data_IF_936286620336
#
_entry.id   IF_936286620336
#
_cell.length_a   1.000
_cell.length_b   1.000
_cell.length_c   1.000
_cell.angle_alpha   90.00
_cell.angle_beta   90.00
_cell.angle_gamma   90.00
#
_symmetry.space_group_name_H-M   'P 1'
#
loop_
_entity.id
_entity.type
_entity.pdbx_description
1 polymer ?
#
# COMPACT_ATOMS: atom_id res chain seq x y z
N UNK A 1 -15.08 -22.26 -11.53
CA UNK A 1 -13.49 -21.42 -11.26
C UNK A 1 -13.15 -20.28 -10.91
N UNK A 2 -13.17 -19.72 -12.47
CA UNK A 2 -12.84 -18.72 -13.06
C UNK A 2 -13.38 -17.62 -12.21
N UNK A 3 -14.48 -17.19 -11.73
CA UNK A 3 -14.85 -16.09 -10.77
C UNK A 3 -14.27 -16.48 -9.26
N UNK A 4 -14.35 -17.12 -9.03
CA UNK A 4 -13.80 -17.42 -7.46
C UNK A 4 -12.21 -16.65 -7.16
N UNK A 5 -11.34 -17.49 -7.99
CA UNK A 5 -10.25 -16.83 -9.01
C UNK A 5 -10.11 -15.31 -8.81
N UNK A 6 -11.21 -14.81 -9.92
CA UNK A 6 -11.18 -13.56 -9.89
C UNK A 6 -11.42 -12.64 -8.57
N UNK A 7 -12.28 -13.13 -7.96
CA UNK A 7 -12.82 -12.57 -6.70
C UNK A 7 -12.07 -12.46 -5.45
N UNK A 8 -11.51 -13.56 -5.51
CA UNK A 8 -10.23 -13.94 -4.27
C UNK A 8 -8.87 -13.29 -4.37
N UNK A 9 -8.81 -12.82 -5.88
CA UNK A 9 -7.42 -11.91 -6.32
C UNK A 9 -7.83 -10.38 -6.07
N UNK A 10 -8.96 -9.71 -6.63
CA UNK A 10 -9.26 -8.88 -6.80
C UNK A 10 -9.83 -8.32 -5.72
N UNK A 11 -10.60 -8.67 -5.00
CA UNK A 11 -11.12 -8.30 -3.93
C UNK A 11 -10.61 -7.32 -3.19
N UNK A 12 -9.43 -8.45 -2.74
CA UNK A 12 -8.61 -8.21 -1.77
C UNK A 12 -7.17 -6.73 -2.09
N UNK A 13 -7.29 -6.72 -3.02
CA UNK A 13 -6.75 -5.68 -3.74
C UNK A 13 -7.13 -4.21 -3.65
N UNK A 14 -8.80 -4.31 -4.54
CA UNK A 14 -9.41 -3.24 -4.15
C UNK A 14 -9.86 -3.21 -2.63
N UNK A 15 -9.74 -3.75 -1.75
CA UNK A 15 -9.88 -3.69 -0.31
C UNK A 15 -8.47 -2.85 0.19
N UNK A 16 -7.49 -2.97 -0.37
CA UNK A 16 -6.48 -2.78 0.65
C UNK A 16 -5.99 -1.07 -0.37
N UNK A 17 -6.18 -1.02 -0.97
CA UNK A 17 -6.25 0.14 -2.00
C UNK A 17 -6.61 1.33 -1.28
N UNK A 18 -8.40 0.65 -1.00
CA UNK A 18 -9.60 1.57 -0.50
C UNK A 18 -9.11 2.33 0.94
N UNK A 19 -8.20 1.33 1.54
CA UNK A 19 -8.49 1.64 3.52
C UNK A 19 -7.02 2.12 3.19
N UNK A 20 -6.21 2.07 2.24
CA UNK A 20 -4.31 2.69 2.45
C UNK A 20 -5.04 4.11 2.82
N UNK A 21 -5.59 5.27 2.74
CA UNK A 21 -5.27 6.32 3.38
C UNK A 21 -5.70 6.54 4.99
N UNK A 22 -6.35 5.37 5.56
CA UNK A 22 -6.54 4.93 6.83
C UNK A 22 -5.24 4.31 7.33
N UNK A 23 -4.94 3.20 6.51
CA UNK A 23 -3.65 2.61 7.61
C UNK A 23 -2.11 3.13 7.64
N UNK A 24 -2.37 4.56 6.34
CA UNK A 24 -1.07 5.19 6.51
C UNK A 24 -1.27 6.29 7.87
N UNK A 25 0.13 6.40 8.58
CA UNK A 25 0.55 7.18 9.80
C UNK A 25 -1.02 8.43 9.50
N UNK A 26 -1.07 8.47 10.76
CA UNK A 26 -2.42 9.88 10.77
C UNK A 26 -1.97 10.66 10.44
N UNK A 27 -0.13 11.10 10.89
CA UNK A 27 0.13 12.93 10.50
C UNK A 27 0.56 12.68 9.03
N UNK A 28 0.08 11.57 8.16
CA UNK A 28 0.61 11.78 7.15
C UNK A 28 -0.17 11.02 6.30
N UNK A 29 -1.38 12.67 5.61
CA UNK A 29 -2.47 11.84 4.69
C UNK A 29 -2.09 12.61 3.62
N UNK A 30 -2.27 11.60 2.85
CA UNK A 30 -2.05 11.53 1.24
C UNK A 30 -0.25 11.90 0.93
N UNK A 31 0.52 11.72 1.73
CA UNK A 31 2.11 11.92 1.29
C UNK A 31 1.93 13.24 1.70
N UNK A 32 1.20 14.22 2.65
CA UNK A 32 0.84 15.27 3.32
C UNK A 32 1.44 15.40 4.80
N UNK A 33 2.05 15.65 5.51
CA UNK A 33 2.13 15.95 6.66
C UNK A 33 1.01 17.00 7.10
N UNK A 34 0.28 16.48 8.36
CA UNK A 34 -0.74 17.43 8.69
C UNK A 34 -0.45 17.55 10.29
N UNK A 35 -1.12 18.80 10.92
CA UNK A 35 -1.19 18.93 12.42
C UNK A 35 -2.14 17.74 13.02
N UNK A 36 -1.45 17.20 13.88
CA UNK A 36 -2.38 16.10 14.88
C UNK A 36 -4.04 16.89 14.84
N UNK A 37 -4.40 18.31 14.83
CA UNK A 37 -5.03 19.34 15.34
C UNK A 37 -5.95 19.21 14.01
N UNK A 38 -5.48 19.19 12.96
CA UNK A 38 -5.98 19.18 11.84
C UNK A 38 -6.46 17.73 11.05
N UNK A 39 -6.19 17.05 11.92
CA UNK A 39 -6.67 15.02 11.53
C UNK A 39 -8.23 15.20 11.42
N UNK A 40 -8.42 15.39 12.47
CA UNK A 40 -9.73 14.96 13.04
C UNK A 40 -11.14 16.43 12.39
N UNK A 41 -10.42 17.08 11.59
CA UNK A 41 -10.79 18.32 10.81
C UNK A 41 -12.15 17.62 9.65
N UNK A 42 -13.64 17.64 9.92
CA UNK A 42 -14.58 17.48 8.99
C UNK A 42 -14.30 17.14 7.45
N UNK A 43 -13.50 18.48 6.80
CA UNK A 43 -13.18 18.28 5.45
C UNK A 43 -11.62 17.66 5.28
N UNK A 44 -10.83 16.66 5.91
CA UNK A 44 -10.08 15.62 6.15
C UNK A 44 -10.92 14.71 5.88
N UNK A 45 -11.50 14.25 6.45
CA UNK A 45 -12.57 12.78 7.10
C UNK A 45 -12.97 13.24 5.73
N UNK A 46 -13.84 14.20 5.69
CA UNK A 46 -14.53 14.00 3.98
C UNK A 46 -13.84 13.40 2.76
N UNK A 47 -12.34 13.69 2.32
CA UNK A 47 -11.40 13.56 1.48
C UNK A 47 -11.15 12.21 1.42
N UNK A 48 -10.97 11.66 2.66
CA UNK A 48 -10.45 9.97 2.86
C UNK A 48 -11.77 9.28 2.33
N UNK A 49 -13.01 9.42 3.02
CA UNK A 49 -14.22 8.97 2.52
C UNK A 49 -14.41 8.82 0.82
N UNK A 50 -14.24 10.14 0.27
CA UNK A 50 -14.56 10.19 -0.96
C UNK A 50 -13.66 9.68 -1.87
N UNK A 51 -11.89 9.83 -1.31
CA UNK A 51 -11.07 8.81 -1.90
C UNK A 51 -11.58 7.14 -1.80
N UNK A 52 -11.73 6.62 -0.60
CA UNK A 52 -12.45 5.34 -0.58
C UNK A 52 -13.52 4.93 -1.32
N UNK A 53 -14.70 5.74 -1.37
CA UNK A 53 -15.74 5.92 -2.53
C UNK A 53 -15.14 5.80 -3.43
N UNK A 54 -14.63 6.38 -4.17
CA UNK A 54 -14.15 6.50 -5.63
C UNK A 54 -13.71 5.32 -6.15
N UNK A 55 -12.25 4.51 -5.35
CA UNK A 55 -11.39 3.79 -5.69
C UNK A 55 -12.24 2.69 -5.55
N UNK A 56 -13.04 2.06 -4.72
CA UNK A 56 -14.02 1.27 -4.33
C UNK A 56 -14.90 1.14 -5.89
N UNK A 57 -15.49 2.20 -6.20
CA UNK A 57 -16.69 2.20 -6.80
C UNK A 57 -15.56 2.19 -8.62
N UNK A 58 -14.30 2.33 -8.35
CA UNK A 58 -13.68 2.18 -9.77
C UNK A 58 -13.10 0.89 -9.62
N UNK A 59 -12.86 0.19 -8.45
CA UNK A 59 -12.81 -1.22 -8.49
C UNK A 59 -14.09 -2.48 -8.98
N UNK A 60 -15.23 -1.50 -8.36
CA UNK A 60 -16.51 -2.36 -8.49
C UNK A 60 -17.02 -2.50 -10.42
N UNK A 61 -16.58 -1.19 -10.84
CA UNK A 61 -16.77 -0.94 -12.52
C UNK A 61 -15.35 -2.02 -13.20
N UNK A 62 -14.45 -2.13 -12.88
CA UNK A 62 -13.59 -2.90 -13.22
C UNK A 62 -13.97 -3.93 -13.32
N UNK A 63 -14.49 -4.70 -11.62
CA UNK A 63 -14.81 -6.21 -11.39
C UNK A 63 -16.23 -6.58 -12.71
N UNK A 64 -17.13 -5.82 -12.76
CA UNK A 64 -18.01 -5.86 -13.56
C UNK A 64 -18.00 -5.91 -14.99
N UNK A 65 -17.22 -5.02 -15.11
CA UNK A 65 -16.64 -5.28 -16.62
C UNK A 65 -16.17 -6.65 -16.91
N UNK A 66 -14.89 -7.04 -16.14
CA UNK A 66 -14.05 -8.24 -16.17
C UNK A 66 -14.99 -9.26 -15.80
N UNK A 67 -15.86 -9.60 -15.21
CA UNK A 67 -17.18 -10.66 -15.10
C UNK A 67 -18.16 -10.80 -16.24
N UNK A 68 -18.10 -9.60 -17.10
CA UNK A 68 -19.60 -9.76 -18.40
C UNK A 68 -17.88 -10.14 -19.34
N UNK A 69 -17.01 -10.04 -19.13
CA UNK A 69 -15.88 -10.25 -20.57
C UNK A 69 -16.03 -11.82 -20.41
N UNK A 70 -15.53 -12.09 -19.16
CA UNK A 70 -15.59 -13.71 -18.99
C UNK A 70 -16.43 -14.66 -19.47
N UNK A 71 -17.34 -14.05 -19.68
CA UNK A 71 -19.11 -15.03 -20.40
C UNK A 71 -18.47 -15.11 -22.09
N UNK A 72 -18.07 -14.13 -22.31
CA UNK A 72 -17.61 -13.84 -24.29
C UNK A 72 -16.33 -14.37 -24.67
N UNK A 73 -15.25 -14.94 -23.44
CA UNK A 73 -13.84 -14.75 -23.85
C UNK A 73 -13.68 -16.23 -23.87
N UNK A 74 -12.69 -16.99 -23.99
CA UNK A 74 -11.71 -17.91 -24.01
C UNK A 74 -11.00 -17.80 -22.59
N UNK A 75 -10.55 -18.96 -21.91
CA UNK A 75 -9.76 -18.60 -20.91
C UNK A 75 -8.37 -18.10 -21.04
N UNK A 76 -7.81 -18.14 -21.78
CA UNK A 76 -6.53 -17.61 -22.28
C UNK A 76 -6.54 -16.02 -22.52
N UNK A 77 -7.82 -15.70 -23.12
CA UNK A 77 -8.00 -13.97 -23.81
C UNK A 77 -8.54 -13.75 -22.30
N UNK A 78 -9.51 -14.26 -20.92
CA UNK A 78 -9.64 -13.66 -20.13
C UNK A 78 -8.30 -13.48 -19.25
N UNK A 79 -7.43 -14.64 -18.88
CA UNK A 79 -6.32 -14.48 -18.35
C UNK A 79 -5.65 -13.02 -18.30
N UNK A 80 -5.62 -12.62 -19.59
CA UNK A 80 -4.60 -11.51 -20.48
C UNK A 80 -5.39 -10.31 -20.01
N UNK A 81 -7.23 -10.18 -20.34
CA UNK A 81 -7.90 -9.11 -19.96
C UNK A 81 -7.71 -9.25 -18.58
N UNK A 82 -7.99 -9.93 -17.49
CA UNK A 82 -7.50 -9.93 -16.31
C UNK A 82 -6.34 -9.28 -15.35
N UNK A 83 -5.42 -9.67 -16.43
CA UNK A 83 -3.98 -9.05 -15.81
C UNK A 83 -4.26 -7.68 -16.25
N UNK A 84 -4.45 -7.55 -17.67
CA UNK A 84 -4.69 -6.12 -17.93
C UNK A 84 -5.02 -5.02 -17.04
N UNK A 85 -6.55 -5.65 -16.91
CA UNK A 85 -7.65 -5.19 -16.11
C UNK A 85 -6.90 -4.33 -14.72
N UNK A 86 -6.08 -5.47 -13.77
CA UNK A 86 -5.60 -5.17 -12.65
C UNK A 86 -4.80 -3.79 -13.13
N UNK A 87 -3.60 -3.83 -13.82
CA UNK A 87 -2.72 -2.46 -14.12
C UNK A 87 -3.59 -1.17 -14.12
N UNK A 88 -4.23 -1.78 -14.80
CA UNK A 88 -5.52 -0.22 -15.49
C UNK A 88 -6.63 0.22 -14.14
N UNK A 89 -6.68 -0.82 -13.11
CA UNK A 89 -7.48 -0.54 -11.91
C UNK A 89 -6.08 -0.11 -10.83
N UNK A 90 -4.76 -0.29 -10.60
CA UNK A 90 -3.54 0.02 -10.01
C UNK A 90 -3.73 1.87 -10.41
N UNK A 91 -3.26 1.86 -12.07
CA UNK A 91 -3.24 3.08 -12.73
C UNK A 91 -4.21 4.05 -12.37
N UNK A 92 -5.74 3.69 -12.28
CA UNK A 92 -6.93 4.53 -12.27
C UNK A 92 -6.73 4.92 -10.72
N UNK A 93 -6.57 3.84 -9.33
CA UNK A 93 -6.41 3.69 -8.03
C UNK A 93 -5.24 5.02 -7.91
N UNK A 94 -3.70 5.00 -8.49
CA UNK A 94 -2.98 6.15 -8.57
C UNK A 94 -3.40 7.48 -8.79
N UNK A 95 -4.43 7.79 -10.13
CA UNK A 95 -4.69 9.00 -10.37
C UNK A 95 -5.24 9.34 -9.43
N UNK A 96 -6.65 9.01 -8.68
CA UNK A 96 -7.36 9.12 -7.84
C UNK A 96 -6.37 9.32 -6.77
N UNK A 97 -5.55 8.80 -6.46
CA UNK A 97 -4.22 9.50 -5.14
C UNK A 97 -4.08 10.46 -5.23
N UNK A 98 -3.36 10.74 -6.55
CA UNK A 98 -2.69 11.80 -6.80
C UNK A 98 -3.62 12.99 -7.00
N UNK A 99 -4.63 12.75 -7.69
CA UNK A 99 -5.78 14.26 -7.32
C UNK A 99 -6.02 14.42 -5.96
N UNK A 100 -6.48 13.84 -5.27
CA UNK A 100 -6.36 13.91 -3.70
C UNK A 100 -5.30 14.68 -3.41
N UNK A 101 -3.94 14.33 -2.95
CA UNK A 101 -2.56 15.01 -2.92
C UNK A 101 -3.07 16.16 -3.26
N UNK A 102 -2.81 16.71 -5.01
CA UNK A 102 -2.77 17.73 -5.15
C UNK A 102 -4.02 18.90 -4.63
N UNK A 103 -5.35 18.38 -4.47
CA UNK A 103 -6.45 18.78 -3.48
C UNK A 103 -5.88 19.35 -2.17
N UNK A 104 -5.54 18.06 -1.36
CA UNK A 104 -4.64 18.15 -0.32
C UNK A 104 -3.41 19.39 -0.07
N UNK A 105 -2.95 19.18 -0.97
CA UNK A 105 -1.34 20.41 -1.00
C UNK A 105 -2.45 21.98 -1.23
N UNK A 106 -3.54 22.29 -1.84
CA UNK A 106 -4.00 23.68 -2.21
C UNK A 106 -5.02 23.30 -0.62
N UNK A 107 -5.19 23.28 0.06
CA UNK A 107 -5.84 22.82 0.97
C UNK A 107 -4.99 23.33 1.96
N UNK A 108 -3.38 23.10 2.25
CA UNK A 108 -2.49 23.47 2.88
C UNK A 108 -1.95 24.83 2.78
N UNK A 109 -1.98 25.22 1.56
CA UNK A 109 -1.72 26.10 0.82
C UNK A 109 -2.71 27.53 1.65
N UNK A 110 -4.12 27.01 1.59
CA UNK A 110 -5.13 27.83 1.63
C UNK A 110 -5.07 28.33 3.50
N UNK A 111 -5.22 27.32 4.09
CA UNK A 111 -5.01 27.37 5.09
C UNK A 111 -4.03 27.63 6.07
N UNK A 112 -2.73 28.25 5.45
CA UNK A 112 -2.01 28.73 6.12
C UNK A 112 -1.33 27.52 7.10
N UNK A 113 -0.74 26.48 7.44
CA UNK A 113 -0.90 26.05 8.14
C UNK A 113 0.93 25.98 8.75
N UNK A 114 1.50 26.48 7.67
CA UNK A 114 2.95 27.23 8.63
C UNK A 114 2.63 28.60 9.87
N UNK A 115 1.44 29.63 9.53
CA UNK A 115 1.26 30.70 10.53
C UNK A 115 0.62 30.48 11.70
N UNK A 116 0.07 29.31 11.82
CA UNK A 116 -0.42 28.62 13.13
C UNK A 116 0.82 28.38 14.10
N UNK A 117 1.66 28.55 13.38
CA UNK A 117 3.13 27.92 14.22
C UNK A 117 3.89 28.99 14.74
N UNK A 118 3.83 30.03 14.81
CA UNK A 118 4.55 31.21 15.31
C UNK A 118 4.03 31.52 17.02
N UNK A 119 3.21 30.14 17.28
CA UNK A 119 3.78 30.47 18.77
C UNK A 119 5.22 29.41 19.40
N UNK A 120 5.74 30.05 19.48
CA UNK A 120 7.28 29.94 19.85
C UNK A 120 7.39 28.62 21.24
N UNK A 121 6.73 27.63 20.65
CA UNK A 121 6.74 26.53 21.53
C UNK A 121 8.41 26.53 21.69
N UNK A 122 8.76 26.97 22.67
CA UNK A 122 10.04 26.65 23.18
C UNK A 122 10.10 25.51 24.11
N UNK A 123 10.35 24.61 22.64
CA UNK A 123 10.63 22.94 23.26
C UNK A 123 11.70 22.55 24.08
N UNK A 124 11.66 22.79 25.61
CA UNK A 124 12.68 22.78 26.28
C UNK A 124 13.37 21.05 25.47
N UNK A 125 14.43 21.37 24.98
CA UNK A 125 15.30 20.13 24.25
C UNK A 125 15.73 18.58 25.76
N UNK A 126 15.37 19.55 26.90
CA UNK A 126 15.73 18.77 27.68
C UNK A 126 14.90 16.71 27.71
N UNK A 127 13.95 16.73 26.77
CA UNK A 127 13.54 15.28 26.35
C UNK A 127 13.83 14.71 25.08
N UNK A 128 14.88 15.37 24.89
CA UNK A 128 16.30 14.68 23.51
C UNK A 128 16.96 13.63 24.17
N UNK A 129 16.25 12.94 24.88
CA UNK A 129 16.72 11.88 25.77
C UNK A 129 16.10 10.36 25.80
N UNK A 130 15.21 10.00 24.98
CA UNK A 130 14.29 8.64 24.29
C UNK A 130 15.06 8.45 23.24
N UNK A 131 16.02 7.54 23.53
CA UNK A 131 16.80 6.97 22.75
C UNK A 131 15.40 5.62 21.81
N UNK A 132 15.16 5.99 21.03
CA UNK A 132 14.20 5.07 20.22
C UNK A 132 15.17 3.59 19.92
N UNK A 133 15.69 3.26 21.04
CA UNK A 133 16.25 1.96 20.53
C UNK A 133 15.38 1.30 20.19
N UNK A 134 14.74 0.54 19.10
CA UNK A 134 13.85 -0.23 18.70
C UNK A 134 14.91 -1.38 19.03
N UNK A 135 14.28 -2.20 20.03
CA UNK A 135 15.05 -3.18 20.17
C UNK A 135 15.34 -3.85 19.67
N UNK A 136 17.11 -4.13 19.28
CA UNK A 136 17.65 -5.16 18.72
C UNK A 136 16.97 -6.81 18.68
N UNK A 137 16.42 -6.80 19.91
CA UNK A 137 15.59 -8.03 19.93
C UNK A 137 14.63 -8.24 18.59
N UNK A 138 14.03 -7.35 17.76
CA UNK A 138 13.41 -7.45 17.03
C UNK A 138 14.18 -7.86 15.68
N UNK A 139 15.51 -7.67 15.12
CA UNK A 139 16.60 -8.02 14.32
C UNK A 139 16.81 -9.44 14.72
N UNK A 140 16.87 -10.22 16.01
CA UNK A 140 16.76 -11.86 16.15
C UNK A 140 15.66 -12.88 15.31
N UNK A 141 14.77 -12.19 15.07
CA UNK A 141 13.65 -12.67 14.25
C UNK A 141 13.98 -13.38 12.78
N UNK A 142 14.68 -12.28 11.93
CA UNK A 142 14.72 -12.64 10.52
C UNK A 142 15.88 -13.36 10.31
N UNK A 143 17.31 -12.75 11.75
CA UNK A 143 18.09 -13.60 11.40
C UNK A 143 18.14 -15.00 11.54
N UNK A 144 17.44 -15.07 12.77
CA UNK A 144 17.15 -16.84 13.29
C UNK A 144 16.49 -17.37 11.62
N UNK A 145 15.53 -17.10 11.40
CA UNK A 145 14.71 -17.52 10.03
C UNK A 145 16.07 -17.54 8.51
N UNK A 146 16.93 -16.94 8.64
CA UNK A 146 17.95 -16.37 7.24
C UNK A 146 18.82 -18.25 7.60
N UNK A 147 19.23 -18.19 9.28
CA UNK A 147 20.56 -19.10 9.95
C UNK A 147 19.70 -20.21 9.35
N UNK A 148 18.15 -20.58 9.72
CA UNK A 148 17.77 -21.45 9.85
C UNK A 148 17.65 -22.04 8.16
N UNK A 149 17.35 -21.23 7.42
CA UNK A 149 17.02 -21.41 6.02
C UNK A 149 18.93 -22.13 5.43
N UNK A 150 19.74 -21.15 5.88
CA UNK A 150 20.95 -21.65 5.35
C UNK A 150 21.60 -23.15 5.58
N UNK A 151 21.32 -23.10 7.39
CA UNK A 151 21.62 -24.31 7.86
C UNK A 151 20.92 -25.76 6.80
N UNK A 152 19.71 -25.51 6.89
CA UNK A 152 19.04 -26.56 5.94
C UNK A 152 19.44 -26.89 4.74
N UNK A 153 19.45 -25.67 4.03
CA UNK A 153 20.43 -25.77 2.87
C UNK A 153 21.19 -26.56 2.71
N UNK A 154 22.87 -26.43 3.72
CA UNK A 154 23.55 -26.98 3.65
C UNK A 154 23.65 -28.40 4.44
N UNK A 155 22.72 -28.59 5.14
CA UNK A 155 21.98 -30.13 5.31
C UNK A 155 21.64 -31.05 4.44
N UNK A 156 20.51 -30.36 3.50
CA UNK A 156 20.30 -30.91 2.42
C UNK A 156 21.41 -30.60 1.35
N UNK A 157 22.36 -30.19 1.19
CA UNK A 157 23.35 -29.91 -0.27
C UNK A 157 24.06 -30.98 -0.76
N UNK A 158 23.66 -32.24 -0.33
CA UNK A 158 24.25 -33.50 -0.69
C UNK A 158 22.88 -34.47 -1.08
N UNK A 159 21.88 -33.77 -1.07
CA UNK A 159 20.53 -34.39 -2.09
C UNK A 159 20.50 -33.50 -2.89
N UNK A 160 21.17 -32.28 -3.22
CA UNK A 160 20.99 -31.48 -4.85
C UNK A 160 21.69 -32.54 -5.87
N UNK A 161 20.77 -32.92 -6.89
CA UNK A 161 21.56 -33.59 -8.11
C UNK A 161 22.43 -32.44 -8.68
N UNK A 162 23.79 -33.28 -8.89
CA UNK A 162 24.92 -32.92 -9.85
C UNK A 162 24.45 -31.87 -10.94
N UNK A 163 23.15 -31.58 -11.59
CA UNK A 163 22.75 -31.52 -12.95
C UNK A 163 22.55 -29.86 -13.26
N UNK A 164 22.79 -29.32 -12.24
CA UNK A 164 22.30 -27.40 -12.61
C UNK A 164 24.08 -26.39 -12.59
N UNK A 165 25.10 -27.31 -12.10
CA UNK A 165 26.26 -26.55 -12.32
C UNK A 165 26.75 -26.35 -13.75
N UNK A 166 26.55 -27.32 -15.05
CA UNK A 166 26.71 -26.98 -16.67
C UNK A 166 26.04 -25.88 -17.29
N UNK A 167 25.48 -25.09 -16.79
CA UNK A 167 25.56 -23.38 -17.03
C UNK A 167 26.01 -22.07 -17.31
N UNK A 168 27.47 -22.88 -16.44
CA UNK A 168 28.78 -21.87 -16.39
C UNK A 168 30.12 -22.26 -16.46
N UNK A 169 29.82 -22.35 -18.09
CA UNK A 169 31.36 -22.55 -18.56
C UNK A 169 31.01 -22.28 -19.93
#
# INVERSE_FOLDING_TARGET
MIYISMLLIFLPLVLITAITPYITRKTESFGITIPSDVYQHPTIAGFRKKYAFQSGLAGVLILVILGIAAGFTTDYLWTILYTVGIFVYILVAFIIYFQFHKKMKQLKEKENWKSKKKEVVAVDLSFYNKKLTYSNGWFLLPFIITVFSLLWTFWNYDRMPENYLCIIH
#
